data_IF_264001962287
#
_entry.id   IF_264001962287
#
_cell.length_a   1.000
_cell.length_b   1.000
_cell.length_c   1.000
_cell.angle_alpha   90.00
_cell.angle_beta   90.00
_cell.angle_gamma   90.00
#
_symmetry.space_group_name_H-M   'P 1'
#
loop_
_entity.id
_entity.type
_entity.pdbx_description
1 polymer ?
#
# COMPACT_ATOMS: atom_id res chain seq x y z
N UNK A 1 -20.84 50.12 -13.33
CA UNK A 1 -19.76 49.08 -13.15
C UNK A 1 -20.06 48.15 -12.36
N UNK A 2 -20.56 47.24 -12.76
CA UNK A 2 -20.98 45.89 -11.50
C UNK A 2 -19.49 45.49 -11.41
N UNK A 3 -19.10 44.95 -10.15
CA UNK A 3 -18.43 44.40 -9.45
C UNK A 3 -18.34 43.22 -9.58
N UNK A 4 -17.64 42.45 -10.43
CA UNK A 4 -17.55 40.93 -10.62
C UNK A 4 -16.64 40.52 -8.91
N UNK A 5 -17.33 39.93 -7.77
CA UNK A 5 -16.75 39.01 -6.82
C UNK A 5 -16.53 37.72 -7.37
N UNK A 6 -15.11 37.51 -7.47
CA UNK A 6 -14.22 36.54 -7.99
C UNK A 6 -14.82 35.21 -6.79
N UNK A 7 -14.98 34.88 -6.53
CA UNK A 7 -15.18 33.69 -5.32
C UNK A 7 -13.92 32.98 -5.36
N UNK A 8 -13.02 32.97 -5.29
CA UNK A 8 -12.01 32.25 -5.19
C UNK A 8 -12.89 30.86 -4.20
N UNK A 9 -13.06 29.72 -4.77
CA UNK A 9 -13.08 28.36 -4.56
C UNK A 9 -11.82 28.16 -3.79
N UNK A 10 -11.80 28.55 -2.36
CA UNK A 10 -11.20 28.01 -1.40
C UNK A 10 -11.06 26.23 -1.83
N UNK A 11 -9.72 25.99 -2.33
CA UNK A 11 -9.28 24.70 -2.57
C UNK A 11 -9.40 24.05 -1.05
N UNK A 12 -10.46 23.18 -0.53
CA UNK A 12 -10.62 22.49 0.79
C UNK A 12 -9.31 21.50 0.67
N UNK A 13 -8.46 22.14 1.43
CA UNK A 13 -7.82 21.52 1.49
C UNK A 13 -8.43 19.87 1.80
N UNK A 14 -7.93 18.75 1.37
CA UNK A 14 -8.03 17.44 1.05
C UNK A 14 -7.41 16.98 2.10
N UNK A 15 -7.75 17.15 3.42
CA UNK A 15 -7.92 16.32 4.69
C UNK A 15 -8.49 15.38 4.45
N UNK A 16 -8.04 14.06 4.24
CA UNK A 16 -8.32 12.32 3.93
C UNK A 16 -7.84 11.32 5.23
N UNK A 17 -8.78 11.49 6.22
CA UNK A 17 -8.12 10.50 7.14
C UNK A 17 -8.79 8.51 6.16
N UNK A 18 -7.50 7.62 6.71
CA UNK A 18 -7.83 6.65 6.13
C UNK A 18 -7.03 5.66 6.75
N UNK A 19 -7.78 4.38 7.72
CA UNK A 19 -7.38 3.63 8.40
C UNK A 19 -7.34 2.28 7.96
N UNK A 20 -6.34 1.57 8.27
CA UNK A 20 -6.11 0.44 7.88
C UNK A 20 -5.42 -0.63 9.10
N UNK A 21 -6.07 -1.46 9.31
CA UNK A 21 -6.31 -2.62 10.16
C UNK A 21 -4.82 -3.89 9.79
N UNK A 22 -3.80 -4.37 10.88
CA UNK A 22 -2.59 -4.93 10.22
C UNK A 22 -3.21 -6.18 10.62
N UNK A 23 -1.83 -7.29 10.68
CA UNK A 23 -2.32 -8.68 10.93
C UNK A 23 -3.00 -8.84 11.85
N UNK A 24 -3.11 -8.03 13.35
CA UNK A 24 -3.18 -8.51 14.47
C UNK A 24 -4.70 -7.77 14.89
N UNK A 25 -5.44 -6.79 14.16
CA UNK A 25 -6.28 -6.05 14.12
C UNK A 25 -6.17 -4.64 14.61
N UNK A 26 -4.48 -4.27 14.78
CA UNK A 26 -4.48 -3.11 15.21
C UNK A 26 -4.50 -2.04 14.46
N UNK A 27 -5.10 -1.02 14.59
CA UNK A 27 -5.49 -0.01 13.51
C UNK A 27 -4.57 1.12 12.92
N UNK A 28 -4.27 1.13 12.19
CA UNK A 28 -2.97 2.17 11.54
C UNK A 28 -3.95 3.34 10.61
N UNK A 29 -3.28 4.59 11.36
CA UNK A 29 -4.46 6.18 10.91
C UNK A 29 -3.08 6.67 9.40
N UNK A 30 -3.63 6.64 9.00
CA UNK A 30 -2.96 7.31 7.39
C UNK A 30 -3.89 8.81 7.37
N UNK A 31 -3.21 9.94 7.32
CA UNK A 31 -3.77 10.87 6.62
C UNK A 31 -3.57 11.49 5.41
N UNK A 32 -3.81 12.18 4.55
CA UNK A 32 -3.02 13.15 3.19
C UNK A 32 -3.60 14.35 3.73
N UNK A 33 -2.81 15.32 3.95
CA UNK A 33 -2.93 16.69 4.30
C UNK A 33 -2.00 17.37 3.68
N UNK A 34 -2.27 18.72 3.13
CA UNK A 34 -1.50 19.72 2.78
C UNK A 34 -0.28 19.12 1.41
N UNK A 35 -0.80 18.04 0.61
CA UNK A 35 -0.21 17.71 -0.14
C UNK A 35 1.04 16.33 0.45
N UNK A 36 1.36 16.29 1.50
CA UNK A 36 1.52 14.74 2.41
C UNK A 36 1.16 13.90 2.82
N UNK A 37 1.60 12.87 2.45
CA UNK A 37 1.69 11.69 3.50
C UNK A 37 1.69 11.80 5.21
N UNK A 38 0.76 11.43 6.03
CA UNK A 38 1.10 11.07 7.41
C UNK A 38 0.77 9.50 7.26
N UNK A 39 1.43 8.61 8.58
CA UNK A 39 1.07 7.44 9.46
C UNK A 39 0.76 7.81 10.62
N UNK A 40 0.27 7.34 11.36
CA UNK A 40 -0.02 7.87 12.42
C UNK A 40 0.46 9.20 13.15
N UNK A 41 0.31 10.28 12.30
CA UNK A 41 0.73 11.63 12.65
C UNK A 41 2.09 12.34 12.52
N UNK A 42 3.30 10.66 11.55
CA UNK A 42 4.38 10.94 11.42
C UNK A 42 4.57 11.00 9.52
N UNK A 43 4.63 12.47 9.08
CA UNK A 43 5.13 12.87 7.63
C UNK A 43 6.22 11.62 7.40
N UNK A 44 5.79 11.01 5.98
CA UNK A 44 6.00 9.85 5.43
C UNK A 44 6.64 10.30 4.08
N UNK A 45 6.06 11.61 3.62
CA UNK A 45 6.50 11.90 2.00
C UNK A 45 5.60 13.22 1.39
N UNK A 46 5.95 13.34 0.49
CA UNK A 46 5.04 14.22 -0.33
C UNK A 46 4.38 13.26 -1.28
N UNK A 47 3.10 14.14 -1.45
CA UNK A 47 2.06 13.18 -2.94
C UNK A 47 1.93 13.91 -3.63
N UNK A 48 2.08 13.40 -4.57
CA UNK A 48 1.63 14.04 -6.18
C UNK A 48 0.82 13.65 -6.79
N UNK A 49 -0.55 14.58 -6.74
CA UNK A 49 -1.89 13.93 -7.24
C UNK A 49 -2.22 14.13 -8.76
N UNK A 50 -0.92 14.15 -9.56
CA UNK A 50 -0.50 13.91 -11.06
C UNK A 50 -0.98 12.53 -11.61
N UNK A 51 -1.35 10.90 -11.27
CA UNK A 51 -0.99 10.21 -12.25
C UNK A 51 -2.95 9.35 -11.03
N UNK A 52 -3.84 9.12 -12.50
CA UNK A 52 -4.89 8.21 -11.63
C UNK A 52 -4.64 6.84 -10.95
N UNK A 53 -3.82 6.67 -10.46
CA UNK A 53 -3.47 5.64 -9.56
C UNK A 53 -2.27 6.75 -8.97
N UNK A 54 -2.16 7.10 -7.43
CA UNK A 54 -1.06 8.12 -6.59
C UNK A 54 -0.07 7.02 -5.99
N UNK A 55 0.84 6.87 -6.54
CA UNK A 55 1.54 5.66 -5.68
C UNK A 55 2.82 6.85 -5.15
N UNK A 56 3.21 6.73 -3.59
CA UNK A 56 4.43 7.34 -3.01
C UNK A 56 5.27 5.78 -2.90
N UNK A 57 6.13 6.13 -2.66
CA UNK A 57 7.67 5.13 -2.95
C UNK A 57 8.48 5.65 -1.55
N UNK A 58 8.07 4.92 -0.84
CA UNK A 58 9.52 5.52 0.44
C UNK A 58 9.96 4.38 0.78
N UNK A 59 11.66 4.46 1.28
CA UNK A 59 12.48 3.78 1.95
C UNK A 59 12.50 3.49 3.20
N UNK A 60 13.80 2.99 4.08
CA UNK A 60 13.39 2.94 5.30
C UNK A 60 13.67 4.56 6.31
N UNK A 61 14.00 5.66 5.63
CA UNK A 61 14.24 6.74 6.06
C UNK A 61 13.47 7.82 5.57
N UNK A 62 12.28 7.68 5.22
CA UNK A 62 11.34 8.09 4.48
C UNK A 62 11.76 9.00 3.53
N UNK A 63 12.49 9.03 2.69
CA UNK A 63 13.24 9.48 1.81
C UNK A 63 12.31 9.04 0.24
N UNK A 64 12.03 9.67 -0.69
CA UNK A 64 11.63 9.45 -1.70
C UNK A 64 12.14 8.26 -2.31
N UNK A 65 12.34 7.28 -2.78
CA UNK A 65 12.82 6.36 -3.44
C UNK A 65 12.15 4.96 -4.53
N UNK A 66 12.54 5.10 -5.38
CA UNK A 66 11.80 4.28 -6.57
C UNK A 66 12.29 2.51 -6.65
N UNK A 67 12.03 1.91 -7.26
CA UNK A 67 12.08 0.47 -7.38
C UNK A 67 13.92 0.13 -7.37
N UNK A 68 14.43 1.24 -8.23
CA UNK A 68 15.95 1.16 -8.84
C UNK A 68 16.76 1.48 -7.14
N UNK A 69 16.47 2.80 -6.60
CA UNK A 69 16.97 2.87 -5.29
C UNK A 69 17.10 1.51 -4.04
N UNK A 70 16.07 0.57 -4.49
CA UNK A 70 16.51 -0.63 -3.54
C UNK A 70 17.49 -0.98 -3.62
N UNK A 71 17.62 -1.51 -4.60
CA UNK A 71 18.71 -2.38 -5.26
C UNK A 71 20.10 -0.96 -4.74
N UNK A 72 20.09 0.30 -5.74
CA UNK A 72 21.11 1.03 -5.67
C UNK A 72 21.45 1.39 -3.93
N UNK A 73 21.11 1.61 -3.05
CA UNK A 73 21.05 1.52 -1.56
C UNK A 73 21.06 0.43 -0.72
N UNK A 74 20.97 -0.73 -0.91
CA UNK A 74 20.86 -1.55 -0.55
C UNK A 74 19.59 -2.26 0.87
N UNK A 75 18.66 -2.09 0.27
CA UNK A 75 17.09 -1.53 1.36
C UNK A 75 17.26 -2.44 1.72
N UNK A 76 17.27 -2.76 3.10
CA UNK A 76 16.01 -4.19 3.97
C UNK A 76 15.01 -4.13 4.08
N UNK A 77 14.27 -3.00 3.72
CA UNK A 77 12.85 -2.48 3.56
C UNK A 77 12.64 -1.44 2.59
N UNK A 78 11.59 -1.52 1.73
CA UNK A 78 10.61 -0.98 0.82
C UNK A 78 8.91 -0.75 0.90
N UNK A 79 8.80 0.26 0.74
CA UNK A 79 7.16 0.62 0.98
C UNK A 79 6.20 1.12 -0.12
N UNK A 80 5.79 0.81 -0.50
CA UNK A 80 5.13 1.43 -1.58
C UNK A 80 3.49 2.24 -1.20
N UNK A 81 3.05 3.04 -1.27
CA UNK A 81 1.37 3.51 -0.33
C UNK A 81 0.47 4.14 -1.77
N UNK A 82 -0.53 3.15 -2.48
CA UNK A 82 -1.45 3.06 -3.60
C UNK A 82 -2.10 3.80 -2.88
N UNK A 83 -3.04 5.23 -3.55
CA UNK A 83 -4.02 5.64 -3.35
C UNK A 83 -5.33 4.92 -4.71
N UNK A 84 -6.52 4.78 -4.45
CA UNK A 84 -7.37 4.55 -5.34
C UNK A 84 -8.60 5.76 -5.43
N UNK A 85 -8.79 6.11 -6.39
CA UNK A 85 -9.97 7.16 -6.86
C UNK A 85 -11.24 7.03 -5.90
N UNK A 86 -11.32 5.85 -5.93
CA UNK A 86 -12.52 6.23 -4.60
C UNK A 86 -12.38 6.17 -3.23
N UNK A 87 -10.99 6.25 -2.84
CA UNK A 87 -10.60 6.46 -1.70
C UNK A 87 -9.81 5.45 -0.94
N UNK A 88 -9.96 4.39 -1.10
CA UNK A 88 -8.67 3.78 0.21
C UNK A 88 -7.61 3.76 -0.15
N UNK A 89 -6.74 3.26 0.45
CA UNK A 89 -5.18 2.92 0.56
C UNK A 89 -4.77 1.49 0.83
N UNK A 90 -3.80 1.13 -0.16
CA UNK A 90 -2.83 -0.20 -0.25
C UNK A 90 -2.07 0.47 0.38
N UNK A 91 -1.26 -0.24 1.26
CA UNK A 91 0.38 -0.75 1.55
C UNK A 91 1.25 -1.78 1.12
N UNK A 92 1.56 -1.36 0.47
CA UNK A 92 2.94 -2.74 0.01
C UNK A 92 4.21 -2.56 0.36
N UNK A 93 4.41 -3.77 1.21
CA UNK A 93 5.80 -3.36 1.61
C UNK A 93 6.90 -5.09 1.51
N UNK A 94 8.16 -4.69 1.14
CA UNK A 94 8.83 -5.56 0.86
C UNK A 94 10.03 -5.47 2.23
N UNK A 95 10.34 -6.90 2.98
CA UNK A 95 11.30 -7.00 3.75
C UNK A 95 12.49 -7.61 4.19
N UNK A 96 13.14 -7.69 4.37
CA UNK A 96 14.18 -8.77 4.54
C UNK A 96 15.03 -8.65 5.81
N UNK A 97 15.67 -10.00 6.27
CA UNK A 97 17.29 -9.75 7.01
C UNK A 97 18.24 -8.87 6.79
N UNK A 98 18.26 -9.45 5.53
CA UNK A 98 19.31 -9.00 4.71
C UNK A 98 18.95 -7.77 3.50
N UNK A 99 19.46 -7.50 2.52
CA UNK A 99 19.41 -6.45 1.75
C UNK A 99 18.58 -7.26 0.86
N UNK A 100 17.06 -6.59 0.10
CA UNK A 100 15.88 -7.30 -0.42
C UNK A 100 16.57 -8.07 -1.81
N UNK A 101 17.26 -7.31 -2.41
CA UNK A 101 17.74 -7.88 -3.54
C UNK A 101 19.12 -8.84 -3.55
N UNK A 102 19.69 -9.01 -2.36
CA UNK A 102 20.56 -10.03 -2.15
C UNK A 102 19.70 -11.23 -1.73
N UNK A 103 19.15 -11.20 -0.37
CA UNK A 103 18.09 -11.76 0.30
C UNK A 103 17.70 -13.19 -1.22
N UNK A 104 16.66 -11.83 -2.09
CA UNK A 104 16.05 -12.64 -3.23
C UNK A 104 17.24 -13.51 -4.15
N UNK A 105 18.30 -12.80 -4.59
CA UNK A 105 19.40 -13.23 -5.12
C UNK A 105 19.67 -14.81 -4.81
N UNK A 106 19.71 -14.91 -3.36
CA UNK A 106 20.49 -16.16 -3.21
C UNK A 106 18.91 -17.03 -2.62
N UNK A 107 17.98 -16.98 -2.71
CA UNK A 107 16.62 -17.23 -2.27
C UNK A 107 16.37 -17.72 -1.48
N UNK A 108 16.50 -16.88 -0.16
CA UNK A 108 16.34 -16.40 0.95
C UNK A 108 14.94 -15.82 1.03
N UNK A 109 14.49 -15.60 2.25
CA UNK A 109 13.14 -15.33 2.43
C UNK A 109 12.96 -14.04 2.11
N UNK A 110 12.21 -13.17 1.45
CA UNK A 110 11.53 -12.08 1.26
C UNK A 110 10.27 -11.97 1.61
N UNK A 111 9.59 -11.13 2.60
CA UNK A 111 8.66 -11.05 3.18
C UNK A 111 7.75 -9.68 2.31
N UNK A 112 6.92 -10.19 1.74
CA UNK A 112 6.11 -8.98 1.10
C UNK A 112 4.77 -9.40 1.95
N UNK A 113 4.36 -7.57 2.69
CA UNK A 113 3.30 -7.83 3.22
C UNK A 113 2.15 -6.64 2.51
N UNK A 114 1.32 -6.74 2.61
CA UNK A 114 0.35 -5.82 2.04
C UNK A 114 -1.08 -5.66 3.12
N UNK A 115 -1.21 -4.02 3.69
CA UNK A 115 -2.15 -3.74 4.48
C UNK A 115 -3.10 -2.87 2.96
N UNK A 116 -4.22 -3.40 2.82
CA UNK A 116 -5.09 -2.90 2.39
C UNK A 116 -6.37 -2.00 2.68
N UNK A 117 -7.13 -1.05 2.69
CA UNK A 117 -9.07 -0.44 2.88
C UNK A 117 -9.50 0.14 1.98
N UNK A 118 -10.79 -0.46 1.67
CA UNK A 118 -11.23 0.41 0.56
C UNK A 118 -12.72 1.17 1.37
N UNK A 119 -12.53 2.08 0.57
CA UNK A 119 -14.19 3.26 0.83
C UNK A 119 -15.21 3.50 0.12
N UNK A 120 -16.16 3.65 0.32
CA UNK A 120 -17.35 4.08 -0.44
C UNK A 120 -18.11 4.83 0.02
N UNK A 121 -18.01 6.32 -1.04
CA UNK A 121 -18.84 7.74 -0.02
C UNK A 121 -17.70 8.20 1.42
N UNK A 122 -16.89 7.85 1.54
CA UNK A 122 -16.28 7.94 2.35
C UNK A 122 -16.28 7.18 3.98
N UNK A 123 -17.18 6.03 3.69
CA UNK A 123 -17.16 4.57 5.01
C UNK A 123 -16.65 3.82 4.01
N UNK A 124 -15.45 3.20 5.02
CA UNK A 124 -14.83 2.23 5.15
C UNK A 124 -16.07 1.22 4.87
N UNK A 125 -15.27 0.09 3.96
CA UNK A 125 -16.29 -0.84 3.42
C UNK A 125 -15.82 -2.04 3.71
N UNK A 126 -14.35 -2.44 3.51
CA UNK A 126 -13.28 -3.34 4.07
C UNK A 126 -12.25 -3.42 4.40
N UNK A 127 -11.12 -3.78 4.75
CA UNK A 127 -9.96 -4.06 5.21
C UNK A 127 -9.56 -5.32 5.06
N UNK A 128 -8.62 -5.24 4.37
CA UNK A 128 -7.61 -6.75 4.41
C UNK A 128 -5.85 -6.88 4.52
N UNK A 129 -5.10 -7.34 5.65
CA UNK A 129 -4.00 -7.66 5.89
C UNK A 129 -3.01 -8.82 5.43
N UNK A 130 -2.05 -9.17 4.83
CA UNK A 130 -1.45 -10.24 4.44
C UNK A 130 0.04 -10.25 4.79
N UNK A 131 0.29 -11.04 4.84
CA UNK A 131 1.83 -11.27 4.55
C UNK A 131 1.94 -12.97 4.01
N UNK A 132 3.51 -12.81 3.72
CA UNK A 132 3.95 -14.11 2.46
C UNK A 132 5.18 -13.98 2.21
N UNK A 133 5.84 -15.14 2.68
CA UNK A 133 7.65 -15.09 2.37
C UNK A 133 7.49 -15.37 0.55
N UNK A 134 8.20 -14.72 0.17
CA UNK A 134 8.77 -15.39 -0.95
C UNK A 134 10.39 -16.13 -1.31
N UNK A 135 10.21 -17.14 -1.06
CA UNK A 135 12.17 -17.74 -1.40
C UNK A 135 11.88 -18.53 -2.97
N UNK A 136 13.31 -18.44 -3.85
CA UNK A 136 13.35 -19.24 -4.81
C UNK A 136 11.75 -19.13 -5.49
N UNK A 137 11.62 -18.42 -5.60
CA UNK A 137 10.38 -17.83 -7.17
C UNK A 137 9.00 -18.22 -6.18
N UNK A 138 8.79 -19.14 -4.85
CA UNK A 138 8.03 -20.07 -4.34
C UNK A 138 7.37 -18.87 -3.44
N UNK A 139 5.79 -19.06 -2.81
CA UNK A 139 5.07 -18.58 -1.73
C UNK A 139 5.28 -19.23 -0.50
N UNK A 140 5.39 -18.46 0.24
CA UNK A 140 5.68 -19.68 2.05
C UNK A 140 4.76 -19.29 2.77
N UNK A 141 4.52 -19.50 4.08
CA UNK A 141 4.06 -19.21 5.62
C UNK A 141 2.95 -18.24 4.91
N UNK A 142 1.76 -18.19 3.92
CA UNK A 142 0.95 -16.87 4.26
C UNK A 142 0.03 -16.82 4.97
N UNK A 143 0.12 -15.33 6.24
CA UNK A 143 -0.95 -14.94 7.18
C UNK A 143 -1.42 -14.25 6.57
N UNK A 144 -2.81 -13.55 6.90
CA UNK A 144 -3.94 -13.15 6.86
C UNK A 144 -4.72 -12.42 7.65
N UNK A 145 -5.63 -11.55 7.80
CA UNK A 145 -6.26 -11.11 8.48
C UNK A 145 -7.47 -10.32 7.22
N UNK A 146 -9.04 -10.43 7.27
CA UNK A 146 -9.96 -9.49 6.54
C UNK A 146 -11.15 -9.05 7.65
N UNK A 147 -11.49 -7.72 7.32
CA UNK A 147 -12.62 -7.10 8.51
C UNK A 147 -13.46 -6.58 7.17
N UNK A 148 -14.69 -6.34 7.49
CA UNK A 148 -15.75 -5.86 6.53
C UNK A 148 -16.46 -4.78 7.76
N UNK A 149 -16.60 -3.34 7.20
CA UNK A 149 -17.40 -2.45 8.01
C UNK A 149 -18.75 -2.56 7.79
N UNK A 150 -18.81 -3.79 6.72
CA UNK A 150 -20.81 -3.04 6.33
C UNK A 150 -21.04 -4.48 6.76
N UNK A 151 -22.23 -4.90 7.90
CA UNK A 151 -23.00 -5.60 8.15
C UNK A 151 -23.35 -6.57 7.15
N UNK A 152 -22.38 -7.50 6.65
CA UNK A 152 -23.16 -8.58 5.84
C UNK A 152 -22.99 -9.65 5.91
N UNK A 153 -24.05 -10.34 5.60
CA UNK A 153 -24.23 -11.68 6.12
C UNK A 153 -24.33 -12.61 5.13
N UNK A 154 -24.47 -14.58 4.99
CA UNK A 154 -24.70 -15.26 4.12
C UNK A 154 -23.81 -14.62 2.92
N UNK A 155 -24.84 -15.05 1.84
CA UNK A 155 -24.27 -15.36 0.55
C UNK A 155 -23.38 -14.01 -0.07
N UNK A 156 -23.57 -12.72 0.85
CA UNK A 156 -23.12 -11.39 0.57
C UNK A 156 -21.78 -11.42 1.35
N UNK A 157 -21.62 -11.95 2.58
CA UNK A 157 -20.07 -12.03 3.12
C UNK A 157 -19.45 -12.79 2.72
N UNK A 158 -19.81 -14.37 1.57
CA UNK A 158 -19.52 -15.21 1.08
C UNK A 158 -18.29 -14.75 -0.02
N UNK A 159 -19.48 -13.80 -1.13
CA UNK A 159 -19.15 -12.81 -2.14
C UNK A 159 -17.63 -11.96 -1.27
N UNK A 160 -17.58 -11.17 -0.42
CA UNK A 160 -16.76 -10.72 -0.03
C UNK A 160 -15.61 -10.79 -0.05
N UNK A 161 -15.95 -12.00 0.49
CA UNK A 161 -14.14 -13.22 1.00
C UNK A 161 -14.49 -13.53 -0.42
N UNK A 162 -14.60 -14.05 -1.34
CA UNK A 162 -14.15 -14.46 -1.87
C UNK A 162 -13.26 -13.37 -3.25
N UNK A 163 -13.70 -12.30 -2.97
CA UNK A 163 -13.29 -11.00 -3.64
C UNK A 163 -11.33 -10.63 -3.01
N UNK A 164 -11.57 -10.72 -1.77
CA UNK A 164 -10.63 -10.44 -1.08
C UNK A 164 -9.51 -11.67 -1.11
N UNK A 165 -10.19 -12.96 -1.40
CA UNK A 165 -8.86 -14.19 -1.73
C UNK A 165 -8.58 -13.75 -2.67
N UNK A 166 -9.30 -13.31 -4.21
CA UNK A 166 -8.55 -12.99 -5.50
C UNK A 166 -8.05 -11.64 -5.63
N UNK A 167 -7.94 -10.43 -4.34
CA UNK A 167 -7.05 -9.25 -4.54
C UNK A 167 -6.00 -10.44 -3.65
N UNK A 168 -5.64 -10.99 -2.73
CA UNK A 168 -4.59 -11.20 -2.22
C UNK A 168 -3.73 -11.92 -3.36
N UNK A 169 -4.42 -13.33 -4.15
CA UNK A 169 -3.75 -13.79 -4.79
C UNK A 169 -3.09 -13.13 -5.97
N UNK A 170 -3.86 -12.02 -6.29
CA UNK A 170 -3.57 -10.86 -7.45
C UNK A 170 -2.45 -10.00 -7.15
N UNK A 171 -2.55 -9.55 -5.89
CA UNK A 171 -1.23 -9.12 -4.93
C UNK A 171 -0.06 -9.59 -4.56
N UNK A 172 -0.28 -10.60 -4.54
CA UNK A 172 0.79 -11.73 -4.06
C UNK A 172 1.67 -11.91 -5.35
N UNK A 173 0.91 -12.11 -6.55
CA UNK A 173 1.09 -12.55 -8.09
C UNK A 173 2.25 -11.31 -8.12
N UNK A 174 1.71 -9.92 -8.11
CA UNK A 174 2.24 -8.83 -9.04
C UNK A 174 3.19 -8.70 -7.88
N UNK A 175 3.30 -8.71 -6.21
CA UNK A 175 4.43 -8.73 -5.49
C UNK A 175 5.98 -9.41 -6.23
N UNK A 176 5.43 -10.66 -6.39
CA UNK A 176 6.24 -11.52 -6.88
C UNK A 176 7.12 -10.87 -8.15
N UNK A 177 6.19 -9.96 -9.21
CA UNK A 177 6.52 -9.68 -10.34
C UNK A 177 7.38 -8.38 -10.37
N UNK A 178 6.82 -7.74 -9.38
CA UNK A 178 7.70 -6.22 -9.10
C UNK A 178 8.90 -6.76 -8.38
N UNK A 179 9.34 -7.77 -7.57
CA UNK A 179 10.38 -7.79 -7.09
C UNK A 179 11.53 -8.41 -8.04
N UNK A 180 11.11 -9.56 -8.97
CA UNK A 180 11.93 -10.27 -10.23
C UNK A 180 11.64 -8.93 -11.28
N UNK A 181 11.12 -8.30 -11.73
CA UNK A 181 10.95 -7.28 -12.99
C UNK A 181 11.59 -5.66 -12.38
N UNK A 182 10.99 -5.34 -11.55
CA UNK A 182 11.39 -4.03 -11.15
C UNK A 182 12.30 -3.43 -10.15
N UNK A 183 12.58 -4.47 -9.01
CA UNK A 183 13.10 -3.86 -7.84
C UNK A 183 14.39 -4.83 -7.96
N UNK A 184 14.64 -6.05 -8.52
CA UNK A 184 15.83 -6.92 -8.34
C UNK A 184 16.26 -7.88 -9.64
N UNK A 185 16.11 -6.71 -10.56
CA UNK A 185 16.13 -7.23 -12.37
C UNK A 185 17.95 -7.84 -12.07
N UNK A 186 18.10 -8.28 -12.65
CA UNK A 186 19.57 -9.22 -12.67
C UNK A 186 20.28 -8.19 -13.76
N UNK A 187 21.59 -7.90 -13.38
CA UNK A 187 22.41 -7.49 -14.18
C UNK A 187 22.62 -8.64 -15.68
N UNK A 188 21.76 -8.16 -16.61
CA UNK A 188 22.45 -8.67 -18.13
C UNK A 188 23.72 -9.03 -18.34
#
# INVERSE_FOLDING_TARGET
MKKFVILLLAVAGFCRELNVSDLNGNEIKFELKDSALYENGKKIGEYNKTSAASIILAGSDDVEADFKAVRAKNLNEFKEYIFSDEGGIKVVKFSAKSPICEAFSKKEAVNLSVLSSSYFSGKQISNYAFSVDIAGGKLQNLVKNSHFAVNASGKSLEKLENLTEENIKKDTAMGLLVLEKAMCLAEK
#
